data_IF_485415622471
#
_entry.id   IF_485415622471
#
_cell.length_a   1.000
_cell.length_b   1.000
_cell.length_c   1.000
_cell.angle_alpha   90.00
_cell.angle_beta   90.00
_cell.angle_gamma   90.00
#
_symmetry.space_group_name_H-M   'P 1'
#
loop_
_entity.id
_entity.type
_entity.pdbx_description
1 polymer ?
#
# COMPACT_ATOMS: atom_id res chain seq x y z
N UNK A 1 -15.32 6.18 -5.03
CA UNK A 1 -14.12 5.23 -5.14
C UNK A 1 -14.35 4.22 -3.97
N UNK A 2 -14.92 3.83 -3.37
CA UNK A 2 -15.62 2.84 -2.10
C UNK A 2 -15.63 1.42 -3.27
N UNK A 3 -16.64 1.86 -3.81
CA UNK A 3 -17.32 0.80 -4.84
C UNK A 3 -15.86 0.06 -6.04
N UNK A 4 -15.26 1.30 -6.26
CA UNK A 4 -13.60 0.71 -7.09
C UNK A 4 -12.88 -0.57 -5.79
N UNK A 5 -12.49 0.28 -4.83
CA UNK A 5 -11.87 -0.86 -4.08
C UNK A 5 -12.42 -1.73 -3.80
N UNK A 6 -13.83 -1.66 -3.01
CA UNK A 6 -14.46 -2.84 -2.66
C UNK A 6 -14.47 -4.21 -4.29
N UNK A 7 -14.71 -3.45 -5.34
CA UNK A 7 -14.74 -4.60 -6.65
C UNK A 7 -12.90 -5.07 -6.77
N UNK A 8 -12.00 -4.46 -6.35
CA UNK A 8 -10.78 -4.88 -6.65
C UNK A 8 -10.09 -5.88 -5.50
N UNK A 9 -10.76 -5.53 -4.54
CA UNK A 9 -10.60 -6.99 -3.20
C UNK A 9 -11.91 -7.94 -3.39
N UNK A 10 -12.78 -7.60 -4.08
CA UNK A 10 -13.26 -8.98 -4.46
C UNK A 10 -12.27 -9.99 -6.05
N UNK A 11 -11.89 -8.97 -7.02
CA UNK A 11 -11.70 -9.68 -8.13
C UNK A 11 -10.14 -10.17 -7.13
N UNK A 12 -9.48 -9.87 -6.12
CA UNK A 12 -7.95 -9.96 -5.23
C UNK A 12 -8.38 -11.54 -4.28
N UNK A 13 -9.80 -11.78 -3.87
CA UNK A 13 -10.30 -12.79 -2.95
C UNK A 13 -10.49 -14.02 -4.28
N UNK A 14 -11.20 -13.87 -5.11
CA UNK A 14 -11.36 -14.64 -6.23
C UNK A 14 -10.11 -15.31 -6.99
N UNK A 15 -9.23 -14.12 -6.69
CA UNK A 15 -7.65 -14.75 -7.62
C UNK A 15 -7.40 -15.53 -6.75
N UNK A 16 -7.38 -15.72 -5.19
CA UNK A 16 -6.53 -16.27 -4.18
C UNK A 16 -7.47 -17.60 -4.21
N UNK A 17 -8.78 -17.52 -4.73
CA UNK A 17 -9.61 -19.02 -4.25
C UNK A 17 -9.70 -18.92 -2.91
N UNK A 18 -10.44 -17.56 -2.25
CA UNK A 18 -11.07 -17.73 -0.73
C UNK A 18 -12.43 -16.85 -1.00
N UNK A 19 -13.09 -16.87 0.33
CA UNK A 19 -14.37 -16.50 -0.13
C UNK A 19 -14.03 -14.89 -0.52
N UNK A 20 -15.52 -14.24 -0.81
CA UNK A 20 -15.11 -12.45 -0.86
C UNK A 20 -14.47 -12.58 0.40
N UNK A 21 -15.94 -12.13 1.09
CA UNK A 21 -16.13 -12.13 2.54
C UNK A 21 -14.77 -12.27 3.56
N UNK A 22 -14.30 -13.14 3.43
CA UNK A 22 -13.11 -13.04 4.00
C UNK A 22 -11.91 -12.01 4.17
N UNK A 23 -11.93 -11.81 2.88
CA UNK A 23 -10.99 -10.60 2.53
C UNK A 23 -11.47 -8.95 2.44
N UNK A 24 -12.52 -8.68 1.65
CA UNK A 24 -13.59 -7.74 1.94
C UNK A 24 -13.91 -7.31 3.46
N UNK A 25 -14.19 -8.65 4.21
CA UNK A 25 -15.07 -7.95 5.48
C UNK A 25 -13.73 -7.38 5.98
N UNK A 26 -11.82 -7.46 6.07
CA UNK A 26 -11.46 -6.72 6.37
C UNK A 26 -11.79 -5.16 6.42
N UNK A 27 -11.77 -4.47 5.22
CA UNK A 27 -12.25 -3.46 4.98
C UNK A 27 -13.61 -2.80 4.80
N UNK A 28 -14.48 -3.80 6.19
CA UNK A 28 -16.00 -3.74 6.74
C UNK A 28 -15.83 -2.08 6.91
N UNK A 29 -17.11 -1.22 7.03
CA UNK A 29 -17.61 0.05 7.59
C UNK A 29 -16.67 1.42 6.44
N UNK A 30 -16.04 1.07 5.05
CA UNK A 30 -15.77 1.05 4.24
C UNK A 30 -14.97 3.05 4.54
N UNK A 31 -14.18 2.60 5.44
CA UNK A 31 -13.08 3.64 5.30
C UNK A 31 -12.08 3.98 4.51
N UNK A 32 -12.02 5.06 4.00
CA UNK A 32 -11.40 5.64 2.83
C UNK A 32 -10.96 7.39 3.83
N UNK A 33 -9.26 7.32 3.28
CA UNK A 33 -9.13 8.34 3.44
C UNK A 33 -8.32 9.30 2.35
N UNK A 34 -8.38 10.59 2.23
CA UNK A 34 -7.39 11.58 0.99
C UNK A 34 -7.03 11.86 1.18
N UNK A 35 -5.92 12.01 0.22
CA UNK A 35 -4.98 13.24 0.50
C UNK A 35 -4.29 13.52 -0.78
N UNK A 36 -3.85 15.29 -0.86
CA UNK A 36 -3.73 15.63 -2.16
C UNK A 36 -1.92 15.98 -2.05
N UNK A 37 -1.45 15.06 -2.84
CA UNK A 37 0.22 15.15 -2.65
C UNK A 37 0.65 16.63 -3.94
N UNK A 38 1.17 17.35 -3.20
CA UNK A 38 1.93 18.74 -4.24
C UNK A 38 3.64 18.47 -4.01
N UNK A 39 4.75 18.46 -5.11
CA UNK A 39 5.76 18.42 -4.92
C UNK A 39 6.04 19.65 -6.28
N UNK A 40 6.28 20.62 -5.23
CA UNK A 40 7.08 21.48 -6.14
C UNK A 40 8.31 21.18 -7.39
N UNK A 41 8.64 21.84 -7.76
CA UNK A 41 10.11 21.69 -8.90
C UNK A 41 11.07 21.54 -7.96
N UNK A 42 12.17 20.99 -7.89
CA UNK A 42 13.43 21.06 -7.19
C UNK A 42 14.30 21.30 -7.84
N UNK A 43 15.33 22.42 -8.25
CA UNK A 43 16.19 21.92 -8.66
C UNK A 43 17.33 21.39 -8.58
N UNK A 44 17.71 20.82 -6.88
CA UNK A 44 18.41 20.04 -6.34
C UNK A 44 17.99 19.14 -5.98
N UNK A 45 16.88 18.22 -7.03
CA UNK A 45 16.54 16.67 -6.95
C UNK A 45 17.01 15.80 -6.73
N UNK A 46 18.38 15.67 -6.55
CA UNK A 46 19.68 14.25 -6.51
C UNK A 46 19.89 14.84 -4.71
N UNK A 47 18.99 16.06 -4.07
CA UNK A 47 19.78 16.12 -2.59
C UNK A 47 18.09 15.53 -1.98
N UNK A 48 16.64 15.62 -2.57
CA UNK A 48 15.62 15.66 -1.78
C UNK A 48 14.94 14.32 -2.31
N UNK A 49 14.34 13.91 -1.33
CA UNK A 49 12.93 12.98 -1.55
C UNK A 49 12.03 13.99 -1.48
N UNK A 50 10.77 14.01 -2.59
CA UNK A 50 9.33 14.11 -1.94
C UNK A 50 8.62 13.96 -1.64
N UNK A 51 8.82 12.00 -1.18
CA UNK A 51 8.74 10.90 0.07
C UNK A 51 9.63 9.57 -0.03
N UNK A 52 10.28 10.18 1.18
CA UNK A 52 11.16 8.28 1.80
C UNK A 52 11.10 7.01 1.31
N UNK A 53 11.67 6.34 1.18
CA UNK A 53 11.38 5.12 0.48
C UNK A 53 10.45 4.21 1.85
N UNK A 54 9.01 3.78 1.38
CA UNK A 54 8.21 3.28 2.59
C UNK A 54 6.99 2.56 1.55
N UNK A 55 6.76 1.36 2.82
CA UNK A 55 5.00 0.83 2.28
C UNK A 55 3.84 1.56 2.80
N UNK A 56 2.98 1.27 1.84
CA UNK A 56 1.21 1.90 2.24
C UNK A 56 0.98 1.14 3.21
N UNK A 57 0.47 1.31 4.05
CA UNK A 57 0.13 0.51 5.57
C UNK A 57 -1.12 -0.38 5.61
N UNK A 58 -2.22 0.25 5.13
CA UNK A 58 -3.61 -0.12 5.92
C UNK A 58 -4.61 -0.90 4.95
N UNK A 59 -4.13 -0.97 3.67
CA UNK A 59 -5.50 -1.80 2.12
C UNK A 59 -4.69 -1.64 1.48
N UNK A 60 -5.40 -1.00 0.18
CA UNK A 60 -5.22 -0.41 -0.89
C UNK A 60 -5.15 0.98 -1.49
N UNK A 61 -4.15 1.27 -1.86
CA UNK A 61 -3.77 2.99 -2.35
C UNK A 61 -4.01 2.79 -3.75
N UNK A 62 -4.97 3.78 -3.85
CA UNK A 62 -5.20 4.17 -5.38
C UNK A 62 -4.72 5.50 -5.54
N UNK A 63 -3.78 5.74 -6.91
CA UNK A 63 -3.28 6.79 -7.06
C UNK A 63 -3.57 7.45 -8.49
N UNK A 64 -4.52 8.31 -8.64
CA UNK A 64 -4.37 9.21 -9.56
C UNK A 64 -3.46 10.26 -10.02
N UNK A 65 -2.59 10.07 -10.70
CA UNK A 65 -1.83 11.46 -11.31
C UNK A 65 -2.50 12.69 -11.62
N UNK A 66 -2.45 13.75 -11.46
CA UNK A 66 -3.12 14.71 -11.92
C UNK A 66 -2.62 15.60 -13.04
N UNK A 67 -1.14 15.39 -13.56
CA UNK A 67 -0.35 16.03 -14.23
C UNK A 67 0.30 14.34 -14.73
N UNK A 68 1.10 14.52 -16.19
CA UNK A 68 2.32 13.39 -16.45
C UNK A 68 3.78 13.42 -15.66
N UNK A 69 3.60 15.19 -15.01
CA UNK A 69 4.92 14.40 -14.68
C UNK A 69 5.13 13.00 -13.67
N UNK A 70 6.72 12.69 -14.06
CA UNK A 70 7.17 11.36 -12.96
C UNK A 70 7.69 12.09 -12.13
N UNK A 71 7.95 10.71 -11.28
CA UNK A 71 8.46 10.96 -9.88
C UNK A 71 8.23 9.88 -9.00
N UNK A 72 7.24 9.15 -9.22
CA UNK A 72 7.34 7.67 -8.40
C UNK A 72 7.63 6.44 -8.69
N UNK A 73 8.39 6.02 -7.80
CA UNK A 73 8.94 4.83 -7.63
C UNK A 73 9.13 3.56 -7.20
N UNK A 74 8.98 2.71 -7.77
CA UNK A 74 9.04 1.17 -6.92
C UNK A 74 10.83 0.41 -6.81
N UNK A 75 10.41 -0.58 -5.98
CA UNK A 75 11.43 -0.87 -5.60
C UNK A 75 11.62 -2.68 -5.89
N UNK A 76 12.25 -3.19 -6.75
CA UNK A 76 12.25 -5.13 -6.71
C UNK A 76 13.55 -5.15 -7.24
N UNK A 77 14.07 -6.02 -6.58
CA UNK A 77 14.96 -7.15 -6.49
C UNK A 77 16.28 -5.57 -6.81
N UNK A 78 16.02 -5.10 -5.51
CA UNK A 78 16.87 -4.32 -4.85
C UNK A 78 17.43 -3.06 -5.71
N UNK A 79 16.59 -2.82 -6.94
CA UNK A 79 16.09 -1.42 -8.01
C UNK A 79 15.46 -0.55 -7.76
N UNK A 80 15.00 0.44 -8.06
CA UNK A 80 14.03 1.20 -8.54
C UNK A 80 13.87 1.31 -9.60
N UNK A 81 12.49 1.56 -9.97
CA UNK A 81 11.83 1.52 -11.51
C UNK A 81 10.63 2.73 -10.93
N UNK A 82 10.71 3.20 -12.57
CA UNK A 82 9.92 4.50 -12.21
C UNK A 82 8.35 3.85 -12.89
N UNK A 83 7.48 4.78 -12.24
CA UNK A 83 6.43 4.77 -12.66
C UNK A 83 5.75 5.62 -13.32
N UNK A 84 5.44 5.40 -14.66
CA UNK A 84 5.33 6.60 -15.58
C UNK A 84 3.85 6.93 -15.76
N UNK A 85 3.38 7.87 -15.38
CA UNK A 85 1.85 8.37 -15.31
C UNK A 85 1.21 7.83 -16.41
N UNK A 86 0.29 7.08 -16.29
CA UNK A 86 -0.97 6.96 -17.37
C UNK A 86 -2.24 7.94 -17.17
N UNK A 87 -2.76 8.67 -18.74
CA UNK A 87 -3.85 9.63 -18.26
C UNK A 87 -5.13 8.88 -18.03
N UNK A 88 -5.85 9.17 -17.29
CA UNK A 88 -6.95 8.89 -17.01
C UNK A 88 -7.07 7.57 -16.11
N UNK A 89 -5.64 6.97 -15.81
CA UNK A 89 -5.46 5.70 -15.45
C UNK A 89 -4.84 5.94 -13.88
N UNK A 90 -5.62 4.61 -12.43
CA UNK A 90 -5.35 4.81 -11.29
C UNK A 90 -3.88 3.83 -11.15
N UNK A 91 -3.02 3.92 -10.43
CA UNK A 91 -1.67 3.30 -10.31
C UNK A 91 -2.23 2.48 -8.85
N UNK A 92 -2.60 1.12 -8.58
CA UNK A 92 -3.36 0.70 -7.66
C UNK A 92 -1.99 -0.08 -6.93
N UNK A 93 -1.67 -0.09 -5.31
CA UNK A 93 -0.52 -0.41 -4.15
C UNK A 93 -1.42 -0.82 -3.56
N UNK A 94 -0.75 -2.23 -3.68
CA UNK A 94 -1.28 -3.58 -2.40
C UNK A 94 -0.25 -2.97 -1.04
N UNK A 95 -1.06 -3.06 -0.07
CA UNK A 95 -0.51 -2.38 1.09
C UNK A 95 0.06 -3.32 2.39
N UNK A 96 0.62 -2.90 3.47
CA UNK A 96 0.84 -4.02 4.25
C UNK A 96 0.16 -4.88 5.26
N UNK A 97 -0.78 -4.49 5.55
CA UNK A 97 -1.84 -5.27 5.82
C UNK A 97 -2.72 -6.31 4.86
N UNK A 98 -2.94 -5.94 3.60
CA UNK A 98 -3.57 -6.67 2.40
C UNK A 98 -2.26 -7.61 2.27
N UNK A 99 -1.26 -7.82 2.23
CA UNK A 99 0.05 -8.83 2.01
C UNK A 99 -0.12 -9.56 3.13
N UNK A 100 0.04 -9.21 4.17
CA UNK A 100 -0.12 -10.15 5.67
C UNK A 100 -1.55 -10.88 5.58
N UNK A 101 -2.88 -10.13 5.10
CA UNK A 101 -4.18 -11.04 4.97
C UNK A 101 -4.21 -12.16 3.60
N UNK A 102 -2.97 -12.28 2.89
CA UNK A 102 -2.82 -13.07 1.54
C UNK A 102 -1.50 -13.80 1.59
N UNK A 103 -1.01 -13.86 2.84
CA UNK A 103 -0.15 -14.34 3.44
C UNK A 103 0.96 -14.67 2.14
N UNK A 104 1.46 -13.47 1.89
CA UNK A 104 2.24 -12.76 1.25
C UNK A 104 2.23 -13.08 -0.39
N UNK A 105 1.04 -13.71 -1.13
CA UNK A 105 0.59 -13.75 -2.31
C UNK A 105 0.41 -12.40 -3.22
N UNK A 106 0.05 -11.14 -2.38
CA UNK A 106 0.16 -10.05 -2.71
C UNK A 106 0.84 -8.85 -1.85
N UNK A 107 2.32 -8.63 -2.55
CA UNK A 107 3.15 -8.00 -1.36
C UNK A 107 2.78 -6.71 -2.01
N UNK A 108 2.96 -5.72 -0.41
CA UNK A 108 3.44 -4.65 -0.57
C UNK A 108 4.41 -4.23 -1.25
N UNK A 109 4.93 -3.64 -1.96
CA UNK A 109 5.84 -2.59 -2.81
C UNK A 109 6.22 -2.02 -2.38
N UNK A 110 7.52 -1.46 -1.60
CA UNK A 110 8.35 -0.46 -1.24
C UNK A 110 8.59 0.37 -2.29
N UNK A 111 8.15 1.65 -2.15
CA UNK A 111 8.25 3.01 -2.70
C UNK A 111 8.91 4.42 -2.54
N UNK A 112 9.09 5.56 -3.51
CA UNK A 112 9.23 6.33 -3.35
C UNK A 112 8.87 7.72 -3.90
N UNK A 113 8.72 8.97 -3.79
CA UNK A 113 8.91 9.75 -4.97
C UNK A 113 10.44 10.37 -4.71
N UNK A 114 10.37 11.44 -5.79
CA UNK A 114 11.62 11.92 -6.53
C UNK A 114 10.70 13.46 -6.97
N UNK A 115 11.36 14.52 -6.10
CA UNK A 115 10.66 15.94 -7.18
C UNK A 115 11.26 15.76 -8.59
N UNK A 116 10.61 16.55 -9.57
CA UNK A 116 11.07 16.57 -11.07
C UNK A 116 11.76 18.30 -10.61
N UNK A 117 12.95 18.98 -11.66
CA UNK A 117 13.51 19.94 -11.88
C UNK A 117 12.75 20.70 -11.74
N UNK A 118 12.01 20.68 -12.83
CA UNK A 118 11.79 22.09 -13.37
C UNK A 118 10.12 21.81 -13.15
N UNK A 119 9.00 20.97 -13.35
CA UNK A 119 7.78 20.52 -13.15
C UNK A 119 7.07 19.93 -12.34
N UNK A 120 6.36 20.78 -11.41
CA UNK A 120 5.70 20.34 -10.58
C UNK A 120 4.86 19.02 -10.65
N UNK A 121 4.76 18.12 -9.94
CA UNK A 121 4.11 16.96 -9.21
C UNK A 121 2.64 16.93 -8.39
N UNK A 122 1.23 17.03 -9.39
CA UNK A 122 0.19 16.30 -8.27
C UNK A 122 0.16 15.08 -8.28
N UNK A 123 -0.59 14.41 -7.22
CA UNK A 123 -1.52 13.27 -7.14
C UNK A 123 -2.33 13.61 -6.04
N UNK A 124 -3.60 12.46 -6.07
CA UNK A 124 -4.30 12.42 -5.38
C UNK A 124 -4.47 10.95 -5.10
N UNK A 125 -4.59 10.76 -3.79
CA UNK A 125 -4.11 9.23 -3.03
C UNK A 125 -5.43 9.08 -2.48
N UNK A 126 -6.08 7.89 -2.53
CA UNK A 126 -6.87 7.21 -1.85
C UNK A 126 -7.12 5.87 -1.15
N UNK A 127 -6.54 6.47 -0.18
CA UNK A 127 -5.92 4.84 1.12
C UNK A 127 -7.81 4.15 1.57
N UNK A 128 -7.98 3.18 1.22
CA UNK A 128 -8.98 1.75 1.54
C UNK A 128 -8.55 1.56 2.58
N UNK A 129 -8.77 1.68 3.17
CA UNK A 129 -8.86 1.35 5.09
C UNK A 129 -8.82 -0.13 5.65
N UNK A 130 -8.25 -0.69 6.09
CA UNK A 130 -8.79 -1.63 7.02
C UNK A 130 -9.54 -1.01 8.46
N UNK A 131 -10.80 -1.69 8.91
CA UNK A 131 -11.46 -1.50 9.92
C UNK A 131 -10.76 -1.41 11.17
N UNK A 132 -10.83 -0.51 11.91
CA UNK A 132 -10.02 -0.46 13.19
C UNK A 132 -11.08 -0.99 14.82
N UNK A 133 -11.30 -0.92 15.49
CA UNK A 133 -11.53 -0.99 16.56
C UNK A 133 -12.05 -2.83 16.75
N UNK A 134 -10.75 -3.04 17.15
CA UNK A 134 -10.46 -5.03 17.81
C UNK A 134 -9.82 -5.71 16.38
N UNK A 135 -10.09 -5.41 15.02
CA UNK A 135 -9.55 -6.02 14.11
C UNK A 135 -8.34 -6.78 14.31
N UNK A 136 -7.97 -7.91 14.50
CA UNK A 136 -7.09 -8.50 14.65
C UNK A 136 -6.48 -9.09 12.90
N UNK A 137 -5.52 -8.86 11.85
CA UNK A 137 -4.78 -8.98 11.25
C UNK A 137 -3.58 -10.34 11.26
N UNK A 138 -4.66 -11.34 10.04
CA UNK A 138 -3.54 -12.53 10.44
C UNK A 138 -3.60 -13.06 8.90
N UNK A 139 -2.89 -13.82 8.24
CA UNK A 139 -2.94 -14.80 7.24
C UNK A 139 -4.14 -15.63 7.52
N UNK A 140 -4.52 -15.46 5.97
CA UNK A 140 -6.20 -15.96 6.05
C UNK A 140 -5.93 -17.41 5.98
N UNK A 141 -6.60 -18.47 6.67
CA UNK A 141 -6.46 -19.58 7.39
C UNK A 141 -6.57 -20.50 5.96
N UNK A 142 -7.47 -20.20 4.76
CA UNK A 142 -7.22 -20.98 3.42
C UNK A 142 -5.55 -20.96 2.87
N UNK A 143 -5.70 -19.59 3.37
CA UNK A 143 -3.96 -19.88 2.50
C UNK A 143 -2.72 -19.90 2.57
N UNK A 144 -2.80 -19.77 4.23
CA UNK A 144 -2.01 -20.54 5.04
C UNK A 144 -1.82 -22.54 4.95
N UNK A 145 -3.23 -22.96 5.06
CA UNK A 145 -2.99 -24.32 4.44
C UNK A 145 -2.42 -24.37 3.08
N UNK A 146 -2.84 -23.71 2.23
CA UNK A 146 -2.69 -23.79 1.01
C UNK A 146 -0.89 -23.30 0.48
N UNK A 147 -0.47 -22.51 1.72
CA UNK A 147 0.49 -22.23 1.01
C UNK A 147 2.46 -22.96 2.12
N UNK A 148 1.56 -23.98 2.96
CA UNK A 148 2.61 -24.63 3.70
C UNK A 148 2.75 -24.06 5.36
N UNK A 149 1.96 -23.21 5.70
CA UNK A 149 2.22 -22.15 6.63
C UNK A 149 1.91 -20.68 6.83
N UNK A 150 1.72 -20.39 8.24
CA UNK A 150 1.90 -18.90 8.03
C UNK A 150 2.99 -18.34 7.82
N UNK A 151 3.47 -17.18 7.16
CA UNK A 151 4.43 -16.47 7.06
C UNK A 151 4.21 -15.27 7.39
N UNK A 152 3.33 -14.47 8.47
CA UNK A 152 3.17 -13.59 9.04
C UNK A 152 2.53 -13.44 10.61
N UNK A 153 3.09 -13.57 11.75
CA UNK A 153 2.36 -13.52 13.13
C UNK A 153 0.85 -12.65 12.88
N UNK A 154 -0.09 -13.05 13.53
CA UNK A 154 -1.33 -12.23 14.02
C UNK A 154 -1.08 -10.56 14.45
N UNK A 155 -1.70 -9.30 14.26
CA UNK A 155 -1.31 -8.22 15.28
C UNK A 155 -2.60 -7.47 14.90
N UNK A 156 -2.82 -6.56 16.24
CA UNK A 156 -4.03 -5.62 16.15
C UNK A 156 -3.39 -4.51 14.84
N UNK A 157 -4.49 -4.26 14.33
CA UNK A 157 -4.17 -3.02 13.17
C UNK A 157 -4.02 -1.66 14.10
N UNK A 158 -4.69 -1.54 15.63
CA UNK A 158 -4.05 -0.36 16.06
C UNK A 158 -2.45 -0.36 16.98
N UNK A 159 -2.14 -1.95 16.56
CA UNK A 159 -0.99 -1.57 17.15
C UNK A 159 0.43 -1.58 16.22
N UNK A 160 -0.50 -2.43 14.96
CA UNK A 160 -0.04 -2.50 13.58
C UNK A 160 0.38 -0.59 13.00
N UNK A 161 -0.76 0.06 13.45
CA UNK A 161 -0.48 1.69 12.96
C UNK A 161 0.88 2.12 13.77
N UNK A 162 0.84 1.96 15.09
CA UNK A 162 1.81 2.60 16.32
C UNK A 162 3.04 2.08 15.71
N UNK A 163 3.43 0.79 15.14
CA UNK A 163 4.85 0.26 14.95
C UNK A 163 4.97 0.77 13.77
N UNK A 164 3.85 1.32 12.47
CA UNK A 164 4.10 1.56 11.22
C UNK A 164 4.71 2.92 11.47
N UNK A 165 4.45 3.92 12.15
CA UNK A 165 4.34 5.09 12.18
C UNK A 165 5.94 5.61 12.76
N UNK A 166 6.04 4.56 14.18
CA UNK A 166 7.43 4.19 14.73
C UNK A 166 8.73 4.28 13.42
N UNK A 167 8.30 2.97 12.54
CA UNK A 167 9.16 2.74 12.11
C UNK A 167 9.24 3.26 10.77
N UNK A 168 8.37 4.13 10.09
CA UNK A 168 8.81 5.28 9.26
C UNK A 168 9.34 6.47 9.78
N UNK A 169 9.21 6.69 10.74
CA UNK A 169 10.35 7.83 11.69
C UNK A 169 11.89 7.33 11.65
N UNK A 170 12.15 5.70 11.72
CA UNK A 170 13.34 5.43 12.00
C UNK A 170 13.90 5.06 10.35
N UNK A 171 12.96 5.05 8.80
CA UNK A 171 13.64 5.11 8.22
C UNK A 171 13.49 3.36 7.90
N UNK A 172 12.72 2.56 8.36
CA UNK A 172 12.09 1.15 8.44
C UNK A 172 10.86 0.65 7.86
N UNK A 173 10.87 -0.76 7.77
CA UNK A 173 9.26 -0.92 7.25
C UNK A 173 8.92 -1.83 8.10
N UNK A 174 7.98 -1.39 9.02
CA UNK A 174 7.16 -2.59 10.29
C UNK A 174 6.85 -3.90 9.82
N UNK A 175 6.57 -3.94 8.50
CA UNK A 175 5.85 -5.31 8.19
C UNK A 175 7.04 -6.40 8.29
N UNK A 176 8.41 -6.01 7.77
CA UNK A 176 9.78 -6.77 8.32
C UNK A 176 9.42 -7.61 9.38
N UNK A 177 9.09 -7.14 10.63
CA UNK A 177 8.67 -7.35 11.95
C UNK A 177 7.89 -8.73 12.49
N UNK A 178 7.11 -8.32 11.25
CA UNK A 178 5.79 -9.59 11.26
C UNK A 178 6.16 -10.91 10.50
N UNK A 179 7.04 -11.05 10.14
CA UNK A 179 7.30 -12.17 9.01
C UNK A 179 8.08 -13.37 10.16
N UNK A 180 7.55 -14.04 9.83
CA UNK A 180 8.08 -15.53 10.38
C UNK A 180 9.19 -16.43 9.83
#
# INVERSE_FOLDING_TARGET
MIGLGTKLLGFMAADLGVEREALVGAFTGRRQSMAIHHYPPCPHREKVLGITPNTDGLGLTLLLHVDDTSGLQIRRGGRWFPVRPLPGAFVVNVADILDVLSNGAYRSVEHRVLPDAERARTTVVIFQEAAVGGLVVAPLPGLVAKGGGARYRSIGVEEYIKGNFNALAEGTRFIESLRI
#
